data_IF_750714380840
#
_entry.id   IF_750714380840
#
_cell.length_a   1.000
_cell.length_b   1.000
_cell.length_c   1.000
_cell.angle_alpha   90.00
_cell.angle_beta   90.00
_cell.angle_gamma   90.00
#
_symmetry.space_group_name_H-M   'P 1'
#
loop_
_entity.id
_entity.type
_entity.pdbx_description
1 polymer ?
#
# COMPACT_ATOMS: atom_id res chain seq x y z
N UNK A 1 2.57 20.31 6.77
CA UNK A 1 2.88 19.82 8.26
C UNK A 1 2.40 18.00 8.32
N UNK A 2 3.01 17.32 8.79
CA UNK A 2 2.46 15.78 8.89
C UNK A 2 1.06 16.04 9.36
N UNK A 3 0.15 15.06 8.74
CA UNK A 3 -1.34 15.38 9.09
C UNK A 3 -1.33 14.27 10.33
N UNK A 4 -2.81 14.42 11.27
CA UNK A 4 -2.95 14.08 12.44
C UNK A 4 -3.03 12.37 12.07
N UNK A 5 -2.45 11.87 12.26
CA UNK A 5 -2.14 10.54 11.58
C UNK A 5 -2.32 9.24 12.86
N UNK A 6 -3.48 8.69 12.47
CA UNK A 6 -3.66 7.25 13.08
C UNK A 6 -5.01 5.80 12.73
N UNK A 7 -4.95 5.32 13.60
CA UNK A 7 -5.78 4.30 13.46
C UNK A 7 -7.26 4.07 13.94
N UNK A 8 -8.54 4.32 13.44
CA UNK A 8 -9.79 4.47 13.59
C UNK A 8 -10.68 3.09 13.98
N UNK A 9 -10.44 2.03 14.77
CA UNK A 9 -11.54 0.66 15.00
C UNK A 9 -12.39 1.15 16.15
N UNK A 10 -13.63 0.49 15.41
CA UNK A 10 -15.07 0.59 15.23
C UNK A 10 -15.95 -0.46 14.68
N UNK A 11 -17.24 -0.16 14.97
CA UNK A 11 -18.27 -0.83 14.50
C UNK A 11 -19.23 0.01 13.33
N UNK A 12 -19.17 -0.31 12.02
CA UNK A 12 -20.02 0.35 11.75
C UNK A 12 -21.61 0.25 12.12
N UNK A 13 -22.12 1.53 11.83
CA UNK A 13 -23.68 1.48 11.93
C UNK A 13 -24.56 2.08 11.13
N UNK A 14 -24.08 3.11 9.90
CA UNK A 14 -24.66 3.65 8.99
C UNK A 14 -23.91 4.02 8.24
N UNK A 15 -24.20 4.00 6.32
CA UNK A 15 -23.33 4.48 5.61
C UNK A 15 -24.32 5.50 4.75
N UNK A 16 -23.34 7.00 4.01
CA UNK A 16 -24.35 7.63 3.28
C UNK A 16 -23.18 7.26 1.51
N UNK A 17 -23.68 7.22 0.32
CA UNK A 17 -22.91 7.16 -0.85
C UNK A 17 -22.08 8.81 -0.95
N UNK A 18 -21.53 8.77 -1.60
CA UNK A 18 -21.04 9.81 -2.45
C UNK A 18 -22.15 10.04 -3.06
N UNK A 19 -22.86 11.69 -3.44
CA UNK A 19 -23.48 11.94 -4.63
C UNK A 19 -23.27 13.50 -4.78
N UNK A 20 -23.59 13.54 -5.76
CA UNK A 20 -23.76 15.12 -6.33
C UNK A 20 -21.71 15.86 -6.63
N UNK A 21 -21.82 16.70 -5.57
CA UNK A 21 -20.47 17.52 -5.13
C UNK A 21 -19.65 16.80 -4.08
N UNK A 22 -20.69 15.90 -3.43
CA UNK A 22 -19.70 14.94 -2.40
C UNK A 22 -18.76 14.18 -3.27
N UNK A 23 -17.56 14.01 -2.75
CA UNK A 23 -16.82 13.05 -3.16
C UNK A 23 -16.21 12.11 -2.46
N UNK A 24 -17.20 12.00 -1.38
CA UNK A 24 -16.40 10.96 -0.42
C UNK A 24 -18.18 10.09 0.09
N UNK A 25 -17.86 8.55 0.23
CA UNK A 25 -18.22 7.72 0.80
C UNK A 25 -18.11 7.93 2.30
N UNK A 26 -19.51 8.18 2.92
CA UNK A 26 -19.52 7.93 4.23
C UNK A 26 -19.76 6.62 5.29
N UNK A 27 -19.25 6.30 6.21
CA UNK A 27 -19.19 5.42 7.29
C UNK A 27 -19.66 6.15 8.75
N UNK A 28 -20.61 5.74 9.14
CA UNK A 28 -20.69 6.34 10.71
C UNK A 28 -20.11 4.88 11.62
N UNK A 29 -19.52 4.88 12.31
CA UNK A 29 -18.38 4.36 13.18
C UNK A 29 -18.69 4.67 14.19
N UNK A 30 -18.52 3.52 15.39
CA UNK A 30 -18.75 3.39 17.02
C UNK A 30 -17.77 2.56 17.71
N UNK A 31 -17.37 3.47 18.58
CA UNK A 31 -16.27 2.51 19.59
C UNK A 31 -17.00 2.31 20.90
N UNK A 32 -18.12 2.61 20.97
CA UNK A 32 -18.94 2.10 22.09
C UNK A 32 -19.67 3.09 22.99
N UNK A 33 -18.62 4.40 22.76
CA UNK A 33 -19.15 5.26 23.39
C UNK A 33 -18.91 6.69 22.65
N UNK A 34 -18.35 6.83 21.64
CA UNK A 34 -17.84 7.83 20.85
C UNK A 34 -18.76 7.59 19.35
N UNK A 35 -18.92 8.47 18.43
CA UNK A 35 -19.50 8.19 17.05
C UNK A 35 -18.17 9.15 16.42
N UNK A 36 -17.85 8.39 15.34
CA UNK A 36 -17.44 8.96 14.12
C UNK A 36 -17.47 8.61 13.00
N UNK A 37 -16.92 9.79 11.83
CA UNK A 37 -17.31 9.35 10.57
C UNK A 37 -15.82 9.37 10.13
N UNK A 38 -15.74 8.05 8.97
CA UNK A 38 -15.14 8.00 8.10
C UNK A 38 -15.60 8.61 6.67
N UNK A 39 -14.50 9.34 6.51
CA UNK A 39 -14.93 9.89 4.73
C UNK A 39 -14.17 9.63 3.65
N UNK A 40 -14.15 8.17 2.94
CA UNK A 40 -13.55 7.92 2.19
C UNK A 40 -13.20 8.80 0.53
N UNK A 41 -12.62 8.73 0.22
CA UNK A 41 -12.58 9.75 -1.42
C UNK A 41 -13.24 8.15 -2.35
N UNK A 42 -14.03 9.06 -3.29
CA UNK A 42 -14.45 8.06 -4.21
C UNK A 42 -14.16 8.55 -5.55
N UNK A 43 -13.97 10.52 -5.15
CA UNK A 43 -13.74 10.88 -6.48
C UNK A 43 -12.50 12.09 -5.92
N UNK A 44 -11.57 12.38 -7.16
CA UNK A 44 -10.46 13.21 -6.70
C UNK A 44 -11.54 14.82 -7.95
N UNK A 45 -10.73 15.58 -7.53
CA UNK A 45 -10.89 16.89 -7.88
C UNK A 45 -10.47 17.42 -8.60
N UNK A 46 -9.06 17.14 -9.03
CA UNK A 46 -8.40 16.89 -10.11
C UNK A 46 -8.98 16.00 -11.32
N UNK A 47 -7.64 16.39 -12.83
CA UNK A 47 -7.84 15.32 -13.66
C UNK A 47 -6.49 14.29 -13.72
N UNK A 48 -6.49 13.07 -14.08
CA UNK A 48 -8.26 12.17 -14.21
C UNK A 48 -8.89 12.25 -12.60
N UNK A 49 -10.20 12.32 -12.35
CA UNK A 49 -11.18 12.24 -11.33
C UNK A 49 -11.03 10.84 -10.96
N UNK A 50 -10.98 9.90 -11.34
CA UNK A 50 -10.76 8.44 -11.06
C UNK A 50 -9.69 8.55 -10.13
N UNK A 51 -9.83 7.41 -9.24
CA UNK A 51 -8.77 6.53 -8.38
C UNK A 51 -8.36 5.48 -9.00
N UNK A 52 -7.27 4.74 -8.70
CA UNK A 52 -6.71 3.59 -8.64
C UNK A 52 -7.56 2.78 -7.27
N UNK A 53 -7.58 2.01 -7.40
CA UNK A 53 -8.02 0.89 -6.53
C UNK A 53 -7.57 -0.35 -6.03
N UNK A 54 -7.61 -1.09 -5.30
CA UNK A 54 -7.40 -2.39 -5.00
C UNK A 54 -7.87 -2.55 -3.88
N UNK A 55 -8.80 -4.04 -3.81
CA UNK A 55 -9.40 -4.58 -2.70
C UNK A 55 -8.74 -6.33 -2.99
N UNK A 56 -8.46 -6.45 -1.62
CA UNK A 56 -7.73 -7.81 -1.23
C UNK A 56 -8.59 -8.56 -0.41
N UNK A 57 -9.43 -9.31 -0.48
CA UNK A 57 -10.37 -10.23 0.00
C UNK A 57 -10.12 -10.98 0.81
N UNK A 58 -8.94 -11.23 1.34
CA UNK A 58 -8.00 -12.20 2.24
C UNK A 58 -6.98 -12.06 2.08
N UNK A 59 -6.67 -10.91 2.98
CA UNK A 59 -5.55 -9.73 3.12
C UNK A 59 -4.70 -10.48 4.28
N UNK A 60 -3.40 -10.53 4.13
CA UNK A 60 -2.72 -11.17 5.08
C UNK A 60 -1.38 -9.90 5.00
N UNK A 61 -0.70 -9.55 6.52
CA UNK A 61 -0.09 -8.88 6.16
C UNK A 61 0.81 -9.01 7.99
N UNK A 62 1.83 -8.72 7.83
CA UNK A 62 2.12 -8.65 9.48
C UNK A 62 2.11 -8.03 10.74
N UNK A 63 1.19 -7.21 10.05
CA UNK A 63 0.60 -6.31 11.30
C UNK A 63 -0.60 -6.66 11.73
N UNK A 64 -1.36 -7.57 11.32
CA UNK A 64 -2.66 -7.51 11.18
C UNK A 64 -2.73 -8.32 12.89
N UNK A 65 -2.33 -9.32 13.75
CA UNK A 65 -2.15 -9.63 15.13
C UNK A 65 -1.86 -8.28 15.72
N UNK A 66 -1.31 -7.01 15.62
CA UNK A 66 -1.07 -5.96 16.57
C UNK A 66 -2.12 -4.89 16.39
N UNK A 67 -3.03 -5.17 15.05
CA UNK A 67 -4.24 -4.33 14.81
C UNK A 67 -5.61 -5.39 15.70
N UNK A 68 -5.61 -6.37 15.27
CA UNK A 68 -6.50 -7.10 16.18
C UNK A 68 -6.82 -7.24 17.62
N UNK A 69 -5.03 -7.02 18.72
CA UNK A 69 -4.86 -6.47 20.11
C UNK A 69 -5.55 -4.74 20.53
N UNK A 70 -5.98 -3.91 19.39
CA UNK A 70 -5.97 -2.43 19.58
C UNK A 70 -7.58 -2.39 20.32
N UNK A 71 -7.35 -1.76 20.93
CA UNK A 71 -8.53 -1.48 21.60
C UNK A 71 -9.69 -0.51 20.67
N UNK A 72 -10.79 -0.73 20.73
CA UNK A 72 -11.62 0.49 20.03
C UNK A 72 -11.56 1.92 20.09
N UNK A 73 -12.12 2.92 19.30
CA UNK A 73 -11.57 3.64 18.74
C UNK A 73 -10.39 4.54 18.31
N UNK A 74 -9.86 5.32 18.39
CA UNK A 74 -9.01 6.49 17.83
C UNK A 74 -7.46 6.09 18.61
N UNK A 75 -6.61 5.80 17.38
CA UNK A 75 -4.59 5.36 17.96
C UNK A 75 -4.14 6.03 17.37
N UNK A 76 -3.54 7.51 17.89
CA UNK A 76 -2.43 8.51 17.25
C UNK A 76 -1.67 7.40 16.63
N UNK A 77 -0.84 7.91 16.04
CA UNK A 77 0.43 7.71 15.40
C UNK A 77 1.05 8.53 15.17
N UNK A 78 1.87 9.07 16.37
CA UNK A 78 2.92 10.55 15.85
C UNK A 78 4.64 9.88 15.86
N UNK A 79 4.93 8.40 15.69
CA UNK A 79 6.04 8.15 15.62
C UNK A 79 5.89 7.37 14.83
N UNK A 80 5.79 8.02 13.47
CA UNK A 80 5.94 6.99 12.35
C UNK A 80 7.12 6.92 12.11
N UNK A 81 7.36 5.07 11.49
CA UNK A 81 9.14 5.07 11.17
C UNK A 81 8.57 3.12 10.92
N UNK A 82 9.55 2.57 10.15
CA UNK A 82 9.73 1.43 9.41
C UNK A 82 9.45 0.38 10.87
N UNK A 83 8.44 -0.73 10.51
CA UNK A 83 8.52 -1.90 11.52
C UNK A 83 7.27 -1.55 12.54
N UNK A 84 6.37 0.08 12.25
CA UNK A 84 4.94 0.17 13.37
C UNK A 84 3.96 0.00 12.73
N UNK A 85 2.92 0.41 13.15
CA UNK A 85 1.47 0.22 12.59
C UNK A 85 0.64 1.20 10.98
N UNK A 86 2.37 2.22 10.97
CA UNK A 86 1.47 2.89 10.03
C UNK A 86 1.26 2.42 8.45
N UNK A 87 0.90 2.85 7.84
CA UNK A 87 0.77 2.53 6.50
C UNK A 87 1.51 3.22 5.56
N UNK A 88 2.44 2.64 4.77
CA UNK A 88 3.26 2.99 3.42
C UNK A 88 3.07 2.08 2.06
N UNK A 89 2.54 2.24 0.94
CA UNK A 89 2.31 1.58 -0.18
C UNK A 89 3.40 1.49 -0.93
N UNK A 90 4.64 2.37 -0.49
CA UNK A 90 5.46 1.81 -1.53
C UNK A 90 7.10 0.92 -0.19
N UNK A 91 6.82 2.06 1.13
CA UNK A 91 7.89 1.54 1.49
C UNK A 91 7.22 0.31 2.66
N UNK A 92 6.23 0.08 2.69
CA UNK A 92 5.44 -1.44 3.41
C UNK A 92 5.12 -2.57 2.64
N UNK A 93 5.62 -2.37 0.86
CA UNK A 93 4.97 -3.20 0.35
C UNK A 93 3.38 -4.01 0.76
N UNK A 94 2.89 -3.13 0.64
CA UNK A 94 1.65 -3.47 1.16
C UNK A 94 0.41 -4.42 -0.10
N UNK A 95 1.07 -3.75 -1.11
CA UNK A 95 0.55 -4.97 -2.51
C UNK A 95 1.44 -4.58 -3.56
N UNK A 96 1.18 -5.47 -4.66
CA UNK A 96 1.97 -4.92 -6.07
C UNK A 96 1.10 -3.94 -6.31
N UNK A 97 1.60 -3.17 -6.64
CA UNK A 97 0.79 -1.38 -7.44
C UNK A 97 0.59 -1.64 -8.98
N UNK A 98 0.68 -2.47 -9.64
CA UNK A 98 0.11 -3.77 -11.00
C UNK A 98 -1.20 -3.86 -10.64
N UNK A 99 -1.17 -4.13 -9.68
CA UNK A 99 -3.27 -4.59 -8.87
C UNK A 99 -3.83 -3.55 -8.73
N UNK A 100 -3.15 -2.29 -8.68
CA UNK A 100 -4.37 -0.98 -8.67
C UNK A 100 -4.71 -1.10 -10.25
N UNK A 101 -6.52 -0.63 -10.54
CA UNK A 101 -6.78 -0.06 -11.69
C UNK A 101 -7.42 1.05 -11.42
N UNK A 102 -7.79 1.63 -12.09
CA UNK A 102 -8.59 2.91 -12.43
C UNK A 102 -10.34 2.42 -12.05
N UNK A 103 -10.63 3.21 -11.42
CA UNK A 103 -12.08 3.02 -11.48
C UNK A 103 -13.24 4.23 -11.09
N UNK A 104 -14.50 4.61 -11.89
CA UNK A 104 -14.83 5.74 -12.08
C UNK A 104 -15.75 5.81 -10.67
N UNK A 105 -15.72 7.08 -9.92
CA UNK A 105 -16.00 7.09 -8.93
C UNK A 105 -17.40 7.31 -8.65
N UNK A 106 -18.06 7.35 -9.54
CA UNK A 106 -20.17 7.03 -9.17
C UNK A 106 -20.43 7.44 -10.80
N UNK A 107 -20.90 6.09 -10.94
CA UNK A 107 -21.76 5.71 -12.65
C UNK A 107 -23.05 4.84 -12.32
N UNK A 108 -24.30 5.15 -13.34
CA UNK A 108 -24.96 4.19 -13.43
C UNK A 108 -24.51 3.26 -13.88
N UNK A 109 -25.04 1.97 -13.23
CA UNK A 109 -24.86 0.75 -13.31
C UNK A 109 -24.77 -0.16 -12.33
N UNK A 110 -24.39 -1.19 -11.96
CA UNK A 110 -24.46 -2.27 -11.02
C UNK A 110 -23.45 -2.78 -11.04
N UNK A 111 -22.07 -2.39 -10.04
CA UNK A 111 -21.20 -2.82 -9.36
C UNK A 111 -19.81 -2.26 -10.25
N UNK A 112 -19.99 -1.00 -10.58
CA UNK A 112 -19.24 -0.39 -11.79
C UNK A 112 -18.78 0.99 -11.38
N UNK A 113 -18.89 1.21 -9.96
CA UNK A 113 -18.25 2.06 -9.56
C UNK A 113 -17.54 1.96 -7.96
N UNK A 114 -16.72 3.01 -7.65
CA UNK A 114 -15.91 2.88 -6.27
C UNK A 114 -17.05 2.93 -4.84
N UNK A 115 -18.09 3.80 -5.16
CA UNK A 115 -19.11 3.22 -4.43
C UNK A 115 -19.41 1.94 -3.73
N UNK A 116 -20.25 1.87 -4.85
CA UNK A 116 -20.54 0.07 -4.77
C UNK A 116 -19.43 -1.01 -4.73
N UNK A 117 -18.22 -0.65 -4.52
CA UNK A 117 -17.25 -1.73 -4.61
C UNK A 117 -17.28 -1.62 -3.19
N UNK A 118 -17.13 -0.80 -2.79
CA UNK A 118 -17.17 -0.48 -1.05
C UNK A 118 -17.78 -0.43 -0.14
N UNK A 119 -19.17 -0.05 -0.91
CA UNK A 119 -20.29 -0.26 -0.10
C UNK A 119 -20.85 -2.25 -0.09
N UNK A 120 -20.29 -2.60 -1.12
CA UNK A 120 -20.45 -4.27 -0.99
C UNK A 120 -19.63 -4.96 0.17
N UNK A 121 -18.75 -4.50 0.89
CA UNK A 121 -17.84 -4.91 1.66
C UNK A 121 -18.49 -4.50 3.26
N UNK A 122 -18.88 -3.04 3.17
CA UNK A 122 -19.51 -2.10 4.01
C UNK A 122 -20.75 -2.67 5.17
N UNK A 123 -21.67 -3.22 4.19
CA UNK A 123 -22.80 -3.77 4.10
C UNK A 123 -22.57 -5.08 4.72
N UNK A 124 -21.54 -5.79 4.06
CA UNK A 124 -21.57 -7.08 4.72
C UNK A 124 -21.19 -6.76 6.69
N UNK A 125 -20.14 -5.89 6.57
CA UNK A 125 -20.11 -4.89 7.97
C UNK A 125 -21.06 -5.13 8.88
N UNK A 126 -21.71 -4.20 8.39
CA UNK A 126 -23.45 -3.89 9.06
C UNK A 126 -24.06 -4.54 9.57
N UNK A 127 -23.91 -5.74 8.31
CA UNK A 127 -24.63 -6.96 8.70
C UNK A 127 -23.89 -8.08 9.99
N UNK A 128 -22.64 -8.45 10.10
CA UNK A 128 -22.12 -8.64 11.41
C UNK A 128 -21.55 -7.91 12.78
N UNK A 129 -22.86 -8.45 13.50
CA UNK A 129 -22.24 -7.94 14.89
C UNK A 129 -20.85 -8.07 15.40
N UNK A 130 -20.04 -8.70 14.87
CA UNK A 130 -19.08 -9.03 14.92
C UNK A 130 -17.73 -8.37 14.39
N UNK A 131 -18.23 -7.63 13.02
CA UNK A 131 -17.25 -7.19 12.30
C UNK A 131 -16.96 -5.89 12.54
N UNK A 132 -15.24 -5.54 11.88
CA UNK A 132 -14.61 -4.49 12.84
C UNK A 132 -14.61 -3.60 11.82
N UNK A 133 -14.23 -2.23 11.97
CA UNK A 133 -12.96 -1.79 10.46
C UNK A 133 -12.31 -0.79 11.36
N UNK A 134 -11.06 -0.80 10.26
CA UNK A 134 -10.01 0.00 10.74
C UNK A 134 -9.78 0.90 9.52
N UNK A 135 -9.86 2.31 9.80
CA UNK A 135 -9.92 3.49 8.99
C UNK A 135 -7.82 4.13 9.20
N UNK A 136 -7.44 3.75 8.12
CA UNK A 136 -5.81 4.58 8.30
C UNK A 136 -5.60 6.00 7.74
N UNK A 137 -5.80 7.33 7.98
CA UNK A 137 -5.53 8.13 7.76
C UNK A 137 -5.52 9.55 8.42
N UNK A 138 -5.86 10.94 8.41
CA UNK A 138 -6.03 12.14 9.33
C UNK A 138 -7.06 11.78 9.97
N UNK A 139 -7.16 12.29 11.29
CA UNK A 139 -8.33 12.59 12.37
C UNK A 139 -8.34 14.10 12.12
N UNK A 140 -9.96 14.66 11.96
CA UNK A 140 -10.41 15.77 13.03
C UNK A 140 -11.22 15.84 13.82
N UNK A 141 -11.49 16.89 14.49
CA UNK A 141 -12.20 16.88 15.80
C UNK A 141 -11.52 16.21 16.94
N UNK A 142 -12.57 16.03 17.95
CA UNK A 142 -13.75 16.30 18.17
C UNK A 142 -14.14 17.99 17.93
N UNK A 143 -15.09 18.44 17.29
CA UNK A 143 -15.86 19.71 17.00
C UNK A 143 -16.40 19.84 18.34
N UNK A 144 -16.33 20.17 19.12
CA UNK A 144 -17.26 20.36 20.93
C UNK A 144 -18.36 20.99 20.16
N UNK A 145 -18.71 21.92 19.18
CA UNK A 145 -19.99 23.13 19.04
C UNK A 145 -20.37 22.45 18.13
N UNK A 146 -20.11 21.47 17.02
CA UNK A 146 -20.31 21.52 15.47
C UNK A 146 -20.86 19.95 15.65
N UNK A 147 -22.41 19.64 15.36
CA UNK A 147 -22.43 18.32 14.84
C UNK A 147 -21.82 18.07 13.43
N UNK A 148 -21.72 16.74 13.27
CA UNK A 148 -21.41 15.88 12.04
C UNK A 148 -22.46 15.90 10.93
N UNK A 149 -22.09 16.54 9.41
CA UNK A 149 -22.41 16.92 8.55
C UNK A 149 -23.33 15.90 7.95
N UNK A 150 -23.33 14.46 8.34
CA UNK A 150 -23.66 13.87 7.43
C UNK A 150 -24.86 12.95 8.26
N UNK A 151 -24.32 12.80 9.56
CA UNK A 151 -25.16 11.91 10.86
C UNK A 151 -24.95 12.50 11.78
N UNK A 152 -25.37 13.98 12.33
CA UNK A 152 -25.73 14.56 13.10
C UNK A 152 -25.49 14.17 14.54
N UNK A 153 -24.05 13.49 14.75
CA UNK A 153 -24.42 13.46 16.25
C UNK A 153 -23.18 14.44 16.69
N UNK A 154 -22.85 14.96 17.82
CA UNK A 154 -22.29 15.78 18.55
C UNK A 154 -21.14 15.09 19.76
N UNK A 155 -19.96 15.25 19.57
CA UNK A 155 -19.22 16.57 18.93
C UNK A 155 -18.81 15.91 17.52
N UNK A 156 -18.59 16.16 16.27
CA UNK A 156 -17.95 16.01 14.98
C UNK A 156 -17.11 15.41 15.29
N UNK A 157 -16.71 13.97 14.76
CA UNK A 157 -15.69 13.45 15.03
C UNK A 157 -15.50 12.40 13.52
N UNK A 158 -13.95 12.14 13.42
CA UNK A 158 -14.20 11.13 12.22
C UNK A 158 -12.31 11.42 11.85
N UNK A 159 -12.20 10.63 10.79
CA UNK A 159 -10.84 10.22 9.57
C UNK A 159 -11.27 10.02 8.51
N UNK A 160 -10.35 10.98 7.87
CA UNK A 160 -10.17 11.62 6.50
C UNK A 160 -8.42 11.06 5.08
N UNK A 161 -8.40 11.58 4.35
CA UNK A 161 -7.21 10.82 3.75
C UNK A 161 -7.14 9.36 4.10
N UNK A 162 -8.20 8.89 3.80
CA UNK A 162 -8.40 6.99 3.41
C UNK A 162 -7.24 6.90 1.72
N UNK A 163 -6.82 7.49 1.76
CA UNK A 163 -6.06 6.92 0.50
C UNK A 163 -4.54 7.28 0.26
N UNK A 164 -3.76 6.61 -0.22
CA UNK A 164 -2.31 7.25 -0.20
C UNK A 164 -1.51 8.76 -0.15
N UNK A 165 -1.19 9.14 0.81
CA UNK A 165 -0.95 10.54 1.36
C UNK A 165 0.66 10.84 0.86
N UNK A 166 1.49 10.41 -0.07
CA UNK A 166 2.52 10.52 -1.09
C UNK A 166 2.51 10.61 -2.50
N UNK A 167 3.30 11.28 -3.02
CA UNK A 167 4.11 12.02 -4.39
C UNK A 167 2.57 12.76 -4.49
N UNK A 168 2.13 13.60 -3.97
CA UNK A 168 1.47 14.43 -4.64
C UNK A 168 1.80 15.10 -5.84
N UNK A 169 0.57 16.00 -6.22
CA UNK A 169 0.82 17.14 -7.56
C UNK A 169 1.29 17.70 -6.52
N UNK A 170 2.30 18.97 -6.94
CA UNK A 170 2.98 20.23 -6.37
C UNK A 170 2.11 21.22 -5.50
N UNK A 171 0.97 21.08 -6.00
CA UNK A 171 -0.10 21.97 -5.57
C UNK A 171 -0.30 21.66 -4.59
N UNK A 172 -0.06 20.28 -3.82
CA UNK A 172 -1.08 19.24 -2.71
C UNK A 172 0.84 18.76 -1.78
N UNK A 173 1.69 19.28 -2.12
CA UNK A 173 2.84 18.40 -1.86
C UNK A 173 3.08 18.50 -0.58
N UNK A 174 2.29 20.07 0.20
CA UNK A 174 1.83 19.84 2.12
C UNK A 174 1.65 18.80 2.62
N UNK A 175 1.11 17.23 1.94
CA UNK A 175 0.38 16.71 2.66
C UNK A 175 0.79 15.41 2.73
N UNK A 176 2.22 15.45 1.28
CA UNK A 176 2.87 14.08 1.47
C UNK A 176 3.98 14.02 3.04
N UNK A 177 3.81 12.80 3.02
CA UNK A 177 4.75 12.32 3.99
C UNK A 177 5.12 10.85 4.04
N UNK A 178 6.03 10.19 4.93
CA UNK A 178 6.23 8.41 4.34
C UNK A 178 5.33 7.90 5.95
N UNK A 179 5.54 6.68 5.88
CA UNK A 179 4.37 6.26 6.68
C UNK A 179 3.55 6.59 7.29
N UNK A 180 2.46 7.11 6.28
CA UNK A 180 0.81 8.16 6.83
C UNK A 180 0.10 7.77 5.78
N UNK A 181 0.13 6.96 4.85
CA UNK A 181 -1.13 6.63 3.19
C UNK A 181 -2.34 5.99 4.71
N UNK A 182 -3.09 6.25 4.15
CA UNK A 182 -4.76 6.18 3.99
C UNK A 182 -5.11 4.78 3.45
N UNK A 183 -6.14 3.90 4.04
CA UNK A 183 -6.62 2.44 4.02
C UNK A 183 -7.82 2.45 4.63
N UNK A 184 -8.45 1.39 4.05
CA UNK A 184 -9.43 1.04 5.01
C UNK A 184 -9.61 -0.67 5.13
N UNK A 185 -9.36 -1.36 6.45
CA UNK A 185 -9.53 -2.68 6.39
C UNK A 185 -10.56 -3.16 7.10
N UNK A 186 -11.16 -3.88 6.72
CA UNK A 186 -12.19 -4.77 7.78
C UNK A 186 -11.89 -6.22 8.10
N UNK A 187 -12.01 -6.52 9.32
CA UNK A 187 -12.01 -7.86 9.94
C UNK A 187 -13.54 -8.28 10.50
N UNK A 188 -13.70 -9.82 9.36
CA UNK A 188 -14.60 -10.38 9.69
C UNK A 188 -14.00 -11.29 10.73
N UNK A 189 -14.78 -11.50 11.92
CA UNK A 189 -13.74 -12.61 12.96
C UNK A 189 -14.29 -13.91 12.93
N UNK A 190 -15.41 -13.67 12.97
CA UNK A 190 -16.05 -15.07 12.45
C UNK A 190 -15.67 -16.10 11.64
N UNK A 191 -15.13 -15.47 10.18
CA UNK A 191 -14.25 -16.06 8.73
C UNK A 191 -12.88 -16.21 9.27
N UNK A 192 -12.38 -15.61 9.83
CA UNK A 192 -10.99 -15.92 10.38
C UNK A 192 -10.08 -14.81 9.02
N UNK A 193 -11.12 -13.71 8.65
CA UNK A 193 -10.88 -13.04 7.24
C UNK A 193 -10.68 -11.17 7.76
N UNK A 194 -9.31 -11.15 6.81
CA UNK A 194 -9.32 -9.88 6.87
C UNK A 194 -10.12 -9.15 5.14
N UNK A 195 -10.45 -8.00 4.94
CA UNK A 195 -10.49 -7.64 3.65
C UNK A 195 -9.89 -6.02 3.98
N UNK A 196 -8.45 -5.79 2.72
CA UNK A 196 -7.99 -4.49 2.82
C UNK A 196 -8.46 -3.71 1.53
N UNK A 197 -8.54 -2.42 1.41
CA UNK A 197 -9.06 -1.29 0.95
C UNK A 197 -8.26 -0.17 0.45
N UNK A 198 -7.72 -0.40 -0.83
CA UNK A 198 -6.36 0.57 -0.67
C UNK A 198 -6.56 1.57 -2.28
N UNK A 199 -6.38 3.23 -1.78
CA UNK A 199 -7.05 4.00 -3.13
C UNK A 199 -5.70 4.77 -3.22
N UNK A 200 -5.42 5.33 -4.47
CA UNK A 200 -4.13 6.42 -4.62
C UNK A 200 -4.73 6.82 -6.17
N UNK A 201 -4.72 8.37 -5.85
CA UNK A 201 -5.33 9.60 -7.07
C UNK A 201 -4.50 8.88 -8.17
N UNK A 202 -4.70 9.05 -9.64
CA UNK A 202 -4.12 9.07 -10.54
C UNK A 202 -2.83 9.97 -10.49
N UNK A 203 -2.82 10.80 -10.50
CA UNK A 203 -2.20 12.18 -9.98
C UNK A 203 -0.76 12.05 -9.22
N UNK A 204 -0.77 11.16 -8.38
CA UNK A 204 -0.08 10.68 -7.55
C UNK A 204 1.36 9.52 -8.26
N UNK A 205 2.79 10.38 -7.67
CA UNK A 205 3.93 9.65 -8.40
C UNK A 205 3.60 7.95 -7.50
N UNK A 206 4.35 7.17 -8.11
CA UNK A 206 4.49 5.96 -7.49
C UNK A 206 6.29 5.99 -6.76
N UNK A 207 6.99 6.64 -7.33
CA UNK A 207 8.51 7.14 -7.04
C UNK A 207 8.59 8.13 -5.64
N UNK A 208 8.81 8.12 -4.90
CA UNK A 208 8.79 9.08 -3.95
C UNK A 208 10.04 8.88 -2.83
N UNK A 209 10.28 10.33 -2.24
CA UNK A 209 12.10 10.65 -1.40
C UNK A 209 11.30 9.85 -0.11
N UNK A 210 12.55 8.83 0.10
CA UNK A 210 12.19 7.98 1.26
C UNK A 210 12.28 8.89 3.07
N UNK A 211 12.58 10.17 2.33
CA UNK A 211 12.41 11.19 3.86
C UNK A 211 10.99 11.94 3.52
N UNK A 212 10.55 12.33 2.75
CA UNK A 212 9.61 13.75 2.73
C UNK A 212 8.20 13.00 2.25
N UNK A 213 8.32 12.11 1.44
CA UNK A 213 7.30 11.40 0.61
C UNK A 213 6.59 12.35 -0.41
N UNK A 214 7.44 13.27 -1.39
CA UNK A 214 7.45 13.65 -2.35
C UNK A 214 7.91 13.09 -3.55
N UNK A 215 7.06 13.23 -4.58
CA UNK A 215 6.92 12.88 -5.81
C UNK A 215 8.69 13.38 -6.26
N UNK A 216 9.26 11.96 -6.80
CA UNK A 216 10.81 12.26 -7.54
C UNK A 216 10.36 13.08 -8.79
N UNK A 217 11.17 13.94 -8.74
CA UNK A 217 11.21 13.79 -10.48
C UNK A 217 11.48 12.93 -11.50
N UNK A 218 10.44 12.84 -12.62
CA UNK A 218 10.25 11.90 -13.32
C UNK A 218 11.35 12.10 -14.74
N UNK A 219 12.79 11.66 -14.01
CA UNK A 219 13.82 12.33 -15.36
C UNK A 219 14.02 10.82 -16.19
N UNK A 220 13.58 9.91 -15.92
CA UNK A 220 13.72 9.07 -16.04
C UNK A 220 12.03 7.63 -16.65
N UNK A 221 11.36 8.46 -16.37
CA UNK A 221 9.92 7.94 -16.92
C UNK A 221 8.91 8.57 -17.50
N UNK A 222 8.88 8.31 -18.93
CA UNK A 222 8.11 9.06 -19.93
C UNK A 222 6.41 8.85 -19.37
N UNK A 223 6.04 9.86 -19.36
CA UNK A 223 4.33 9.62 -18.90
C UNK A 223 4.38 8.40 -20.28
N UNK A 224 3.22 7.37 -20.10
CA UNK A 224 1.96 7.01 -20.90
C UNK A 224 1.10 7.80 -21.29
N UNK A 225 1.37 9.00 -22.67
CA UNK A 225 1.09 9.58 -23.19
C UNK A 225 -0.29 8.45 -24.40
N UNK A 226 -1.55 9.40 -23.94
CA UNK A 226 -2.32 8.41 -24.47
C UNK A 226 -2.60 8.61 -25.71
N UNK A 227 -1.74 8.09 -26.96
CA UNK A 227 -2.14 8.13 -28.49
C UNK A 227 -3.31 7.42 -28.73
N UNK A 228 -4.50 8.58 -29.04
CA UNK A 228 -5.39 8.64 -29.97
C UNK A 228 -4.72 9.36 -31.06
N UNK A 229 -4.62 8.24 -32.34
CA UNK A 229 -5.30 9.22 -33.70
C UNK A 229 -3.85 8.98 -34.99
N UNK A 230 -3.85 8.24 -36.19
CA UNK A 230 -2.66 8.61 -37.40
C UNK A 230 -1.70 8.05 -37.59
N UNK A 231 -2.03 7.00 -38.78
CA UNK A 231 -0.64 6.53 -39.14
C UNK A 231 -0.51 7.45 -40.93
N UNK A 232 0.88 7.51 -41.59
CA UNK A 232 1.59 6.68 -42.00
C UNK A 232 2.89 7.47 -42.48
N UNK A 233 3.49 6.83 -43.21
CA UNK A 233 3.97 4.99 -43.69
C UNK A 233 5.77 5.26 -43.41
N UNK A 234 6.14 3.79 -43.92
CA UNK A 234 7.72 3.15 -43.39
C UNK A 234 8.68 3.41 -44.37
N UNK A 235 9.34 3.91 -43.21
CA UNK A 235 10.88 3.39 -43.87
C UNK A 235 11.84 2.81 -43.14
N UNK A 236 12.69 1.67 -43.56
CA UNK A 236 13.12 0.47 -43.34
C UNK A 236 15.12 0.74 -42.65
N UNK A 237 15.13 0.46 -41.15
CA UNK A 237 16.51 0.38 -40.72
C UNK A 237 17.59 0.97 -40.52
N UNK A 238 18.62 0.52 -39.53
CA UNK A 238 18.80 -0.40 -38.90
C UNK A 238 19.07 -0.45 -36.78
N UNK A 239 19.04 -1.44 -35.83
CA UNK A 239 19.56 -1.44 -34.83
C UNK A 239 18.55 -1.72 -33.63
N UNK A 240 17.98 -2.33 -33.35
CA UNK A 240 17.50 -2.62 -31.85
C UNK A 240 18.19 -2.67 -30.62
N UNK A 241 18.62 -1.45 -30.28
CA UNK A 241 18.57 -1.74 -28.77
C UNK A 241 17.18 -1.24 -27.68
N UNK A 242 16.73 -2.15 -28.08
CA UNK A 242 16.10 -3.06 -27.17
C UNK A 242 15.95 -2.18 -25.02
N UNK A 243 16.05 -1.16 -25.18
CA UNK A 243 16.67 -0.59 -23.78
C UNK A 243 15.33 -1.09 -23.08
N UNK A 244 15.68 -1.55 -21.78
CA UNK A 244 15.18 -2.17 -20.86
C UNK A 244 13.89 -1.09 -20.21
N UNK A 245 12.84 -1.68 -20.17
CA UNK A 245 11.50 -0.71 -19.78
C UNK A 245 11.93 0.45 -18.61
N UNK A 246 12.04 1.12 -19.14
CA UNK A 246 12.22 2.69 -18.21
C UNK A 246 11.59 2.80 -16.56
N UNK A 247 10.55 1.62 -16.31
CA UNK A 247 10.45 1.37 -14.57
C UNK A 247 11.32 0.08 -14.59
N UNK A 248 12.05 0.00 -13.32
CA UNK A 248 12.95 -0.73 -13.25
C UNK A 248 11.91 -2.17 -12.29
N UNK A 249 10.52 -1.99 -12.16
CA UNK A 249 9.37 -2.53 -11.17
C UNK A 249 9.38 -3.99 -12.04
N UNK A 250 9.75 -4.89 -11.50
CA UNK A 250 9.15 -6.56 -11.97
C UNK A 250 10.47 -7.08 -12.84
N UNK A 251 11.59 -6.84 -13.63
CA UNK A 251 12.82 -6.77 -13.85
C UNK A 251 13.66 -8.12 -13.16
N UNK A 252 13.86 -7.42 -11.79
CA UNK A 252 14.10 -9.09 -10.91
C UNK A 252 12.84 -9.11 -9.80
N UNK A 253 12.49 -10.26 -9.27
CA UNK A 253 11.91 -10.37 -8.35
C UNK A 253 12.30 -11.17 -7.44
N UNK A 254 11.79 -11.23 -5.65
CA UNK A 254 12.07 -11.39 -5.08
C UNK A 254 10.85 -12.44 -5.02
N UNK A 255 11.49 -14.13 -5.06
CA UNK A 255 10.33 -15.13 -5.38
C UNK A 255 10.12 -16.39 -4.39
N UNK A 256 11.48 -16.16 -3.60
CA UNK A 256 11.39 -17.11 -2.15
C UNK A 256 12.35 -16.57 -1.13
N UNK A 257 12.37 -16.94 0.04
CA UNK A 257 13.15 -16.58 1.15
C UNK A 257 13.02 -17.66 1.88
N UNK A 258 14.27 -17.51 2.91
CA UNK A 258 14.50 -18.69 4.24
C UNK A 258 14.66 -17.90 5.43
N UNK A 259 14.04 -17.28 5.83
CA UNK A 259 13.86 -16.42 7.16
C UNK A 259 13.87 -16.61 8.38
N UNK A 260 13.17 -18.56 8.73
CA UNK A 260 14.02 -18.43 9.71
C UNK A 260 14.43 -20.26 9.54
N UNK A 261 16.03 -20.25 9.56
CA UNK A 261 16.95 -20.85 9.17
C UNK A 261 16.88 -21.82 10.58
N UNK A 262 17.20 -23.36 10.11
CA UNK A 262 18.26 -24.06 11.07
C UNK A 262 19.22 -23.55 11.45
N UNK A 263 19.26 -23.85 13.24
CA UNK A 263 20.90 -23.61 13.90
C UNK A 263 20.77 -22.52 14.73
N UNK A 264 22.00 -22.39 15.26
CA UNK A 264 22.28 -21.10 16.61
C UNK A 264 22.48 -19.73 15.63
N UNK A 265 21.62 -19.02 15.97
CA UNK A 265 22.22 -17.80 15.99
C UNK A 265 23.67 -17.11 16.10
N UNK A 266 23.98 -16.13 14.81
CA UNK A 266 22.97 -16.11 13.93
C UNK A 266 22.58 -16.40 12.59
N UNK A 267 21.70 -16.44 12.16
CA UNK A 267 20.75 -17.73 11.51
C UNK A 267 20.92 -17.35 9.85
N UNK A 268 20.80 -18.16 9.37
CA UNK A 268 21.80 -18.20 7.66
C UNK A 268 20.43 -17.72 7.05
N UNK A 269 20.16 -16.74 7.35
CA UNK A 269 18.72 -16.10 6.16
C UNK A 269 18.95 -15.86 4.92
N UNK A 270 18.33 -16.43 3.95
CA UNK A 270 18.37 -15.92 2.63
C UNK A 270 17.44 -15.73 1.76
N UNK A 271 17.77 -14.61 0.49
CA UNK A 271 16.59 -14.47 -0.57
C UNK A 271 16.95 -14.97 -1.97
N UNK A 272 15.76 -15.25 -2.62
CA UNK A 272 16.09 -15.65 -4.03
C UNK A 272 15.68 -15.02 -4.81
N UNK A 273 16.24 -14.53 -5.82
CA UNK A 273 16.23 -13.65 -6.71
C UNK A 273 16.00 -14.24 -8.17
N UNK A 274 14.21 -13.73 -8.98
CA UNK A 274 14.67 -14.27 -10.22
C UNK A 274 14.77 -13.14 -11.20
N UNK A 275 15.41 -13.04 -12.14
CA UNK A 275 15.27 -12.56 -13.25
C UNK A 275 14.46 -12.72 -14.49
N UNK A 276 13.49 -11.81 -14.71
CA UNK A 276 11.97 -12.38 -15.37
C UNK A 276 12.57 -11.70 -16.73
N UNK A 277 13.71 -10.75 -17.31
CA UNK A 277 14.05 -10.27 -18.56
C UNK A 277 14.56 -10.86 -18.85
N UNK A 278 14.79 -10.83 -20.33
CA UNK A 278 15.98 -11.59 -21.40
C UNK A 278 17.28 -11.19 -21.67
N UNK A 279 17.42 -10.18 -20.92
CA UNK A 279 18.90 -9.60 -20.71
C UNK A 279 19.59 -9.99 -19.33
N UNK A 280 20.92 -10.26 -19.23
CA UNK A 280 21.86 -10.49 -17.99
C UNK A 280 21.43 -8.64 -17.10
N UNK A 281 21.16 -9.41 -15.72
CA UNK A 281 21.12 -8.00 -14.96
C UNK A 281 22.47 -8.03 -14.06
N UNK A 282 23.16 -6.42 -14.06
CA UNK A 282 24.43 -6.40 -13.31
C UNK A 282 23.45 -6.10 -11.56
N UNK A 283 23.85 -6.82 -10.47
CA UNK A 283 23.40 -6.26 -9.54
C UNK A 283 24.31 -5.48 -8.69
N UNK A 284 25.61 -5.12 -9.13
CA UNK A 284 26.50 -3.96 -8.39
C UNK A 284 25.83 -2.89 -7.94
N UNK A 285 25.80 -2.62 -6.78
CA UNK A 285 25.25 -1.27 -6.00
C UNK A 285 23.62 -1.88 -5.51
N UNK A 286 22.98 -2.89 -5.79
CA UNK A 286 21.90 -3.32 -5.89
C UNK A 286 21.75 -3.41 -4.41
N UNK A 287 20.23 -3.25 -3.56
CA UNK A 287 20.47 -3.53 -2.17
C UNK A 287 19.20 -4.27 -2.00
N UNK A 288 19.20 -5.63 -0.49
CA UNK A 288 18.00 -5.88 -0.35
C UNK A 288 17.85 -5.03 1.00
N UNK A 289 16.60 -4.82 0.88
CA UNK A 289 16.54 -4.05 2.87
C UNK A 289 15.39 -4.97 3.58
N UNK A 290 15.38 -5.05 4.86
CA UNK A 290 14.73 -5.93 5.88
C UNK A 290 12.88 -4.73 5.96
N UNK A 291 12.55 -5.10 6.97
CA UNK A 291 11.14 -4.47 7.91
C UNK A 291 12.09 -3.07 8.24
N UNK A 292 13.00 -3.04 8.88
CA UNK A 292 13.89 -1.83 9.60
C UNK A 292 14.07 -1.00 9.03
N UNK A 293 14.15 -1.50 7.38
CA UNK A 293 15.22 -0.66 6.50
C UNK A 293 16.96 -0.65 6.54
N UNK A 294 17.51 -1.88 7.57
CA UNK A 294 18.56 -2.05 6.77
C UNK A 294 18.68 -2.63 5.63
N UNK A 295 20.12 -2.53 5.38
CA UNK A 295 20.63 -2.68 3.90
C UNK A 295 21.55 -3.57 3.45
N UNK A 296 21.56 -4.29 2.79
CA UNK A 296 22.96 -5.10 2.47
C UNK A 296 22.90 -5.39 0.44
N UNK A 297 24.44 -4.65 0.27
CA UNK A 297 24.57 -3.94 -1.24
C UNK A 297 24.80 -5.65 -1.79
N UNK A 298 24.43 -5.65 -2.56
CA UNK A 298 24.31 -6.66 -3.92
C UNK A 298 25.63 -6.66 -4.38
N UNK A 299 25.81 -7.99 -4.96
CA UNK A 299 27.67 -7.58 -6.39
C UNK A 299 26.90 -9.13 -7.30
N UNK A 300 27.90 -8.51 -8.12
CA UNK A 300 27.78 -10.06 -9.84
C UNK A 300 26.77 -9.54 -10.13
N UNK A 301 26.33 -10.15 -11.38
CA UNK A 301 25.23 -10.54 -11.88
C UNK A 301 24.11 -11.83 -11.72
N UNK A 302 22.84 -11.70 -12.47
CA UNK A 302 21.75 -12.51 -12.55
C UNK A 302 21.75 -12.92 -14.40
N UNK A 303 21.79 -13.80 -14.81
CA UNK A 303 21.68 -14.29 -16.31
C UNK A 303 20.09 -13.72 -16.50
N UNK A 304 19.93 -13.87 -17.55
CA UNK A 304 18.34 -13.64 -18.40
C UNK A 304 17.47 -15.33 -17.92
N UNK A 305 16.61 -15.04 -17.25
CA UNK A 305 15.54 -16.22 -16.37
C UNK A 305 15.96 -17.06 -15.54
N UNK A 306 17.64 -16.63 -14.86
CA UNK A 306 18.24 -17.48 -13.43
C UNK A 306 17.18 -17.04 -12.47
N UNK A 307 18.19 -17.34 -11.95
CA UNK A 307 17.69 -17.58 -10.33
C UNK A 307 19.21 -17.19 -9.64
N UNK A 308 18.94 -16.32 -8.45
CA UNK A 308 20.24 -16.06 -7.95
C UNK A 308 19.81 -15.91 -6.37
N UNK A 309 20.67 -17.03 -5.55
CA UNK A 309 20.60 -17.30 -4.00
C UNK A 309 21.57 -15.82 -3.28
N UNK A 310 21.04 -15.02 -2.12
CA UNK A 310 21.88 -14.06 -1.39
C UNK A 310 21.74 -14.46 -0.22
N UNK A 311 22.67 -14.85 0.62
CA UNK A 311 23.20 -14.77 1.88
C UNK A 311 22.83 -13.60 2.62
N UNK A 312 22.15 -13.53 3.84
CA UNK A 312 21.89 -12.44 3.98
C UNK A 312 22.98 -12.29 5.33
N UNK A 313 23.90 -10.95 5.79
CA UNK A 313 24.35 -10.68 6.86
C UNK A 313 23.46 -10.43 7.90
N UNK A 314 24.34 -10.49 8.87
CA UNK A 314 23.06 -10.14 10.46
C UNK A 314 22.84 -8.63 10.52
N UNK A 315 23.32 -7.97 10.00
CA UNK A 315 22.78 -6.67 10.21
C UNK A 315 21.52 -6.60 9.41
N UNK A 316 21.31 -7.46 8.35
CA UNK A 316 19.83 -7.34 7.95
C UNK A 316 19.08 -8.50 8.35
N UNK A 317 18.28 -8.22 8.99
CA UNK A 317 17.26 -9.83 9.62
C UNK A 317 15.96 -9.58 9.52
N UNK A 318 15.95 -10.84 8.69
CA UNK A 318 14.56 -11.39 8.42
C UNK A 318 13.48 -11.91 9.66
N UNK A 319 13.04 -11.08 10.36
CA UNK A 319 12.20 -11.69 11.54
C UNK A 319 11.28 -12.71 11.64
N UNK A 320 11.44 -13.71 12.56
CA UNK A 320 10.55 -14.91 12.51
C UNK A 320 8.99 -14.75 13.08
N UNK A 321 8.52 -13.29 12.93
CA UNK A 321 7.18 -12.99 13.50
C UNK A 321 6.25 -12.11 12.18
N UNK A 322 7.29 -12.62 11.30
CA UNK A 322 6.97 -11.69 9.83
C UNK A 322 7.16 -10.16 9.72
N UNK A 323 7.43 -9.97 8.50
CA UNK A 323 8.92 -8.81 7.89
C UNK A 323 8.24 -8.54 6.29
N UNK A 324 8.76 -7.80 6.14
CA UNK A 324 8.82 -7.54 4.31
C UNK A 324 10.36 -7.50 4.31
N UNK A 325 10.46 -7.61 2.37
CA UNK A 325 11.95 -8.16 2.03
C UNK A 325 11.80 -7.03 0.88
N UNK A 326 12.78 -6.03 0.76
CA UNK A 326 12.55 -5.18 -0.47
C UNK A 326 13.77 -5.09 -1.02
N UNK A 327 13.87 -5.38 -2.55
CA UNK A 327 14.82 -4.84 -3.69
C UNK A 327 14.80 -3.73 -4.04
N UNK A 328 16.41 -3.04 -3.92
CA UNK A 328 16.65 -1.90 -4.37
C UNK A 328 17.40 -1.81 -5.57
N UNK A 329 17.46 -1.08 -6.34
CA UNK A 329 17.78 -0.66 -7.13
C UNK A 329 19.44 0.17 -6.79
N UNK A 330 20.70 0.64 -8.27
CA UNK A 330 21.31 1.43 -7.32
C UNK A 330 21.03 3.30 -6.90
N UNK A 331 19.77 3.53 -7.59
CA UNK A 331 19.40 4.79 -7.38
C UNK A 331 18.53 4.71 -5.94
N UNK A 332 18.00 3.74 -5.19
CA UNK A 332 17.37 3.58 -4.31
C UNK A 332 15.85 3.12 -4.91
N UNK A 333 15.43 3.18 -5.84
CA UNK A 333 14.10 3.08 -6.25
C UNK A 333 13.36 1.48 -5.85
N UNK A 334 12.74 1.15 -5.40
CA UNK A 334 12.13 -0.10 -4.92
C UNK A 334 11.91 -0.61 -6.81
N UNK A 335 12.57 -2.28 -6.72
CA UNK A 335 12.63 -3.22 -8.09
C UNK A 335 10.89 -4.14 -7.87
N UNK A 336 11.35 -4.52 -6.47
CA UNK A 336 10.93 -5.54 -5.85
C UNK A 336 10.51 -5.32 -4.32
N UNK A 337 9.67 -6.07 -3.64
CA UNK A 337 9.28 -6.12 -2.43
C UNK A 337 7.69 -7.22 -2.07
N UNK A 338 8.23 -7.95 -1.29
CA UNK A 338 7.45 -8.86 -0.60
C UNK A 338 7.16 -8.59 0.87
N UNK A 339 5.84 -8.88 1.47
CA UNK A 339 6.10 -8.97 2.78
C UNK A 339 5.54 -10.75 3.28
N UNK A 340 5.79 -10.80 4.54
CA UNK A 340 5.40 -12.47 4.73
C UNK A 340 4.58 -12.41 6.44
N UNK A 341 4.05 -13.27 7.11
CA UNK A 341 3.63 -13.26 7.93
C UNK A 341 4.29 -14.01 9.03
N UNK A 342 4.20 -14.16 10.61
CA UNK A 342 4.93 -15.20 11.45
C UNK A 342 4.27 -16.50 11.27
N UNK A 343 2.88 -16.50 10.64
CA UNK A 343 2.32 -18.01 10.53
C UNK A 343 3.14 -18.47 9.19
N UNK A 344 3.97 -17.89 8.58
CA UNK A 344 4.58 -18.02 6.95
C UNK A 344 6.04 -18.57 7.28
N UNK A 345 6.51 -18.03 8.79
CA UNK A 345 7.98 -18.03 9.08
C UNK A 345 7.93 -19.17 9.65
N UNK A 346 6.67 -19.50 10.73
CA UNK A 346 6.87 -20.60 11.58
C UNK A 346 7.35 -21.81 11.42
N UNK A 347 7.44 -22.94 10.10
CA UNK A 347 8.24 -23.71 9.90
C UNK A 347 10.18 -23.16 9.66
N UNK A 348 10.89 -23.84 10.82
CA UNK A 348 12.37 -23.79 10.94
C UNK A 348 12.49 -24.47 9.60
N UNK A 349 13.67 -24.02 9.25
CA UNK A 349 14.18 -24.82 7.63
C UNK A 349 13.60 -24.32 6.77
N UNK A 350 12.68 -24.12 6.39
CA UNK A 350 11.39 -24.38 5.27
C UNK A 350 11.75 -22.85 4.61
N UNK A 351 11.93 -22.71 3.13
CA UNK A 351 11.66 -21.30 2.81
C UNK A 351 10.55 -21.35 2.17
N UNK A 352 10.30 -19.75 2.33
CA UNK A 352 8.62 -18.95 1.97
C UNK A 352 8.84 -18.15 0.70
N UNK A 353 7.72 -19.21 0.05
CA UNK A 353 7.35 -18.90 -1.76
C UNK A 353 6.31 -17.70 -1.70
N UNK A 354 6.95 -16.90 -2.41
CA UNK A 354 5.86 -15.67 -3.04
C UNK A 354 5.07 -15.65 -3.69
#
# INVERSE_FOLDING_TARGET
MPIKYGILKGRPIAVKFAAGANNHYQIHIVDETTDYRIAINVKSKLTPSDLLYWIDENFTYPILDELDQLPLGFKPLPDRKPGGLALDYIRGNLFNRAQMVPLAGSIPGVNNDLNEKIDQYVQRALLDETALIYAFGARWGPEEQKKDKYFGFLPGNGIHDIHMNQGNDPTHIQDDGVWQDGGMLLQFPNESRWVAIFLKFQSQAWHTDDRTGHALPTSDLEPIASTSTEAPPVEEQPTSTTSLPPEPQGIVQIVAALVNARGQAPEQETVTLLNTSPETIDLNEWAIADRLKNKHKLTGAIEAGATKLITLPPTVQLGNSGGLITLLNPEGLKVDGVAYTGQQAQKEGWTIVF
#
